data_IF_629674141047
#
_entry.id   IF_629674141047
#
_cell.length_a   1.000
_cell.length_b   1.000
_cell.length_c   1.000
_cell.angle_alpha   90.00
_cell.angle_beta   90.00
_cell.angle_gamma   90.00
#
_symmetry.space_group_name_H-M   'P 1'
#
loop_
_entity.id
_entity.type
_entity.pdbx_description
1 polymer ?
#
# COMPACT_ATOMS: atom_id res chain seq x y z
N UNK A 1 -8.54 17.61 20.30
CA UNK A 1 -8.22 15.90 20.10
C UNK A 1 -8.76 14.99 21.64
N UNK A 2 -9.98 14.60 21.29
CA UNK A 2 -10.92 14.57 22.16
C UNK A 2 -10.48 12.77 23.10
N UNK A 3 -10.68 13.42 24.38
CA UNK A 3 -10.20 12.30 25.60
C UNK A 3 -10.93 10.74 25.00
N UNK A 4 -12.20 10.80 23.96
CA UNK A 4 -12.08 9.29 23.51
C UNK A 4 -11.19 8.46 22.54
N UNK A 5 -9.76 9.02 22.12
CA UNK A 5 -8.99 8.74 21.79
C UNK A 5 -8.05 8.12 22.33
N UNK A 6 -8.23 8.12 23.74
CA UNK A 6 -7.41 7.85 25.01
C UNK A 6 -8.01 7.02 25.28
N UNK A 7 -9.31 6.60 25.57
CA UNK A 7 -9.81 5.55 25.73
C UNK A 7 -9.82 4.26 25.38
N UNK A 8 -9.96 4.59 23.88
CA UNK A 8 -9.95 3.29 23.02
C UNK A 8 -8.07 3.12 22.70
N UNK A 9 -7.09 3.50 22.48
CA UNK A 9 -6.14 3.03 22.91
C UNK A 9 -5.59 1.86 24.47
N UNK A 10 -6.32 2.66 25.76
CA UNK A 10 -6.40 1.85 26.81
C UNK A 10 -7.11 0.67 26.78
N UNK A 11 -8.52 0.38 26.25
CA UNK A 11 -8.96 -0.61 26.04
C UNK A 11 -8.48 -1.54 25.07
N UNK A 12 -7.54 -1.59 24.03
CA UNK A 12 -7.06 -2.25 23.02
C UNK A 12 -5.93 -2.70 23.85
N UNK A 13 -5.06 -2.12 24.63
CA UNK A 13 -3.90 -2.40 25.15
C UNK A 13 -4.69 -3.61 26.69
N UNK A 14 -5.39 -3.19 27.04
CA UNK A 14 -6.35 -4.23 28.13
C UNK A 14 -6.44 -5.34 27.72
N UNK A 15 -7.41 -5.45 26.45
CA UNK A 15 -7.81 -6.62 25.60
C UNK A 15 -6.50 -7.51 25.30
N UNK A 16 -5.71 -6.96 24.50
CA UNK A 16 -4.24 -7.55 24.68
C UNK A 16 -3.49 -8.27 26.05
N UNK A 17 -3.80 -7.50 26.95
CA UNK A 17 -2.76 -7.97 27.86
C UNK A 17 -3.86 -9.16 28.82
N UNK A 18 -5.31 -9.33 28.45
CA UNK A 18 -5.89 -10.53 28.70
C UNK A 18 -5.69 -11.34 27.63
N UNK A 19 -5.49 -11.22 26.97
CA UNK A 19 -5.40 -12.59 25.49
C UNK A 19 -4.11 -13.28 25.87
N UNK A 20 -2.77 -12.51 26.33
CA UNK A 20 -1.49 -12.89 26.75
C UNK A 20 -1.67 -13.98 28.02
N UNK A 21 -1.98 -13.20 29.20
CA UNK A 21 -2.36 -14.42 30.21
C UNK A 21 -3.70 -15.28 30.45
N UNK A 22 -4.03 -15.02 29.50
CA UNK A 22 -5.14 -16.32 29.13
C UNK A 22 -4.37 -17.75 28.50
N UNK A 23 -3.45 -16.90 27.57
CA UNK A 23 -2.69 -18.48 26.80
C UNK A 23 -1.75 -18.88 28.09
N UNK A 24 -0.88 -17.84 28.80
CA UNK A 24 -0.11 -18.64 29.73
C UNK A 24 -0.83 -19.80 31.02
N UNK A 25 -2.55 -19.28 31.11
CA UNK A 25 -2.79 -20.18 32.10
C UNK A 25 -3.37 -21.44 31.85
N UNK A 26 -3.83 -21.51 30.30
CA UNK A 26 -3.85 -22.71 29.74
C UNK A 26 -3.23 -23.68 29.70
N UNK A 27 -1.53 -23.66 29.28
CA UNK A 27 -0.47 -24.32 29.00
C UNK A 27 -0.33 -25.11 30.95
N UNK A 28 -0.63 -23.66 31.58
CA UNK A 28 0.03 -24.13 33.06
C UNK A 28 -0.97 -25.75 33.46
N UNK A 29 -2.40 -25.23 33.07
CA UNK A 29 -3.53 -25.93 33.13
C UNK A 29 -3.27 -27.48 32.92
N UNK A 30 -2.70 -27.70 31.41
CA UNK A 30 -2.53 -28.83 30.79
C UNK A 30 -1.33 -29.63 31.18
N UNK A 31 -0.20 -29.37 31.99
CA UNK A 31 0.77 -30.14 32.41
C UNK A 31 0.39 -30.73 33.65
N UNK A 32 -0.80 -29.94 34.48
CA UNK A 32 -1.06 -30.40 35.92
C UNK A 32 -2.11 -31.51 36.39
N UNK A 33 -2.84 -32.01 35.05
CA UNK A 33 -3.47 -33.09 34.68
C UNK A 33 -2.73 -34.54 34.27
N UNK A 34 -1.49 -34.32 33.75
CA UNK A 34 -0.63 -35.54 33.81
C UNK A 34 -0.52 -36.45 34.88
N UNK A 35 -0.17 -37.89 34.59
CA UNK A 35 0.45 -38.38 36.11
C UNK A 35 1.58 -38.04 36.49
N UNK A 36 2.33 -38.20 37.61
CA UNK A 36 3.32 -37.95 37.90
C UNK A 36 4.89 -38.86 37.22
N UNK A 37 4.41 -39.72 36.53
CA UNK A 37 5.28 -40.43 35.88
C UNK A 37 5.34 -39.74 34.34
N UNK A 38 4.21 -39.08 33.96
CA UNK A 38 4.40 -38.49 33.00
C UNK A 38 4.93 -37.03 32.39
N UNK A 39 4.75 -36.21 33.91
CA UNK A 39 5.19 -34.89 34.56
C UNK A 39 7.10 -35.32 34.27
N UNK A 40 7.45 -36.44 34.49
CA UNK A 40 8.59 -36.83 34.97
C UNK A 40 10.10 -36.69 33.56
N UNK A 41 8.01 -36.79 32.29
CA UNK A 41 8.77 -37.05 30.90
C UNK A 41 9.24 -35.67 29.77
N UNK A 42 8.22 -34.76 30.70
CA UNK A 42 8.71 -33.27 30.18
C UNK A 42 9.83 -32.49 29.74
N UNK A 43 9.71 -32.34 28.64
CA UNK A 43 11.54 -31.52 28.36
C UNK A 43 12.59 -32.60 28.85
N UNK A 44 12.74 -34.36 28.89
CA UNK A 44 13.54 -35.11 28.73
C UNK A 44 13.98 -35.73 27.18
N UNK A 45 14.73 -36.72 26.93
CA UNK A 45 14.57 -37.69 25.60
C UNK A 45 14.15 -38.54 25.94
N UNK A 46 12.93 -39.01 25.72
CA UNK A 46 12.07 -39.84 25.77
C UNK A 46 13.02 -41.08 25.77
N UNK A 47 12.87 -42.29 26.20
CA UNK A 47 13.55 -43.69 26.72
C UNK A 47 13.18 -44.75 26.19
N UNK A 48 11.48 -44.60 25.74
CA UNK A 48 11.15 -45.77 25.40
C UNK A 48 9.66 -45.36 24.66
N UNK A 49 9.58 -46.57 23.64
CA UNK A 49 8.24 -46.38 22.72
C UNK A 49 6.61 -45.88 23.27
N UNK A 50 7.06 -47.00 24.81
CA UNK A 50 4.84 -47.28 25.43
C UNK A 50 5.39 -45.47 25.89
N UNK A 51 6.23 -44.97 26.50
CA UNK A 51 6.11 -43.69 26.93
C UNK A 51 5.58 -42.42 26.01
N UNK A 52 6.24 -42.75 24.70
CA UNK A 52 5.96 -42.14 23.93
C UNK A 52 4.21 -42.32 23.22
N UNK A 53 3.94 -43.64 22.73
CA UNK A 53 2.53 -43.85 23.09
C UNK A 53 1.67 -43.39 24.02
N UNK A 54 1.96 -43.46 25.10
CA UNK A 54 1.14 -43.23 26.72
C UNK A 54 1.05 -41.49 26.34
N UNK A 55 2.03 -40.76 25.86
CA UNK A 55 2.04 -39.31 25.41
C UNK A 55 1.26 -39.01 24.49
N UNK A 56 1.52 -39.36 23.47
CA UNK A 56 0.96 -39.21 22.31
C UNK A 56 -0.89 -39.70 22.36
N UNK A 57 -1.13 -40.22 23.11
CA UNK A 57 -2.63 -40.50 23.83
C UNK A 57 -2.87 -39.69 24.72
N UNK A 58 -2.54 -39.59 25.84
CA UNK A 58 -3.14 -39.02 26.70
C UNK A 58 -2.88 -37.41 26.99
N UNK A 59 -1.89 -36.84 26.02
CA UNK A 59 -0.93 -35.35 25.75
C UNK A 59 -1.86 -34.47 24.67
N UNK A 60 -0.95 -35.36 23.60
CA UNK A 60 -1.37 -35.07 22.31
C UNK A 60 -2.33 -34.79 21.61
N UNK A 61 -3.35 -36.60 21.44
CA UNK A 61 -4.52 -36.69 21.09
C UNK A 61 -6.05 -36.85 21.95
N UNK A 62 -5.99 -35.84 23.28
CA UNK A 62 -6.67 -36.65 24.10
C UNK A 62 -8.26 -35.77 24.07
N UNK A 63 -8.51 -34.90 22.96
CA UNK A 63 -9.42 -34.22 22.53
C UNK A 63 -9.85 -34.60 20.40
N UNK A 64 -8.70 -35.24 20.15
CA UNK A 64 -8.46 -35.33 18.77
C UNK A 64 -8.72 -37.06 18.52
N UNK A 65 -9.54 -37.58 19.38
CA UNK A 65 -9.54 -39.06 18.65
C UNK A 65 -10.17 -39.85 17.49
N UNK A 66 -8.94 -39.59 16.56
CA UNK A 66 -8.83 -39.36 14.84
C UNK A 66 -7.57 -40.46 14.49
N UNK A 67 -7.94 -41.05 13.42
CA UNK A 67 -6.88 -41.35 12.98
C UNK A 67 -6.23 -41.00 11.72
N UNK A 68 -4.97 -40.89 11.29
CA UNK A 68 -4.24 -39.97 10.38
C UNK A 68 -4.91 -40.37 9.29
N UNK A 69 -4.63 -41.54 8.35
CA UNK A 69 -4.93 -42.18 7.25
C UNK A 69 -6.33 -42.02 6.89
N UNK A 70 -7.18 -42.78 7.75
CA UNK A 70 -9.27 -43.09 7.66
C UNK A 70 -9.87 -42.34 8.64
N UNK A 71 -9.87 -41.38 9.08
CA UNK A 71 -10.55 -40.53 9.88
C UNK A 71 -11.17 -41.60 10.93
N UNK A 72 -10.94 -42.61 11.25
CA UNK A 72 -11.50 -43.65 12.43
C UNK A 72 -11.65 -43.08 13.64
N UNK A 73 -12.32 -42.75 14.24
CA UNK A 73 -12.77 -42.56 15.58
C UNK A 73 -12.50 -43.87 16.35
N UNK A 74 -11.25 -43.92 17.42
CA UNK A 74 -11.06 -44.44 18.52
C UNK A 74 -11.34 -44.20 20.00
N UNK A 75 -11.51 -44.82 20.62
CA UNK A 75 -11.57 -44.81 22.13
C UNK A 75 -10.61 -45.84 23.06
N UNK A 76 -10.23 -44.75 24.44
CA UNK A 76 -9.09 -45.49 24.62
C UNK A 76 -9.76 -46.36 25.66
N UNK A 77 -8.76 -47.81 26.27
CA UNK A 77 -9.17 -49.09 26.86
C UNK A 77 -8.22 -49.84 27.38
N UNK A 78 -8.56 -50.71 28.35
CA UNK A 78 -7.70 -51.14 29.48
C UNK A 78 -6.53 -51.99 28.78
N UNK A 79 -6.92 -52.59 27.82
CA UNK A 79 -6.21 -54.34 27.24
C UNK A 79 -5.93 -53.40 25.69
N UNK A 80 -5.96 -52.65 25.33
CA UNK A 80 -5.10 -51.63 24.20
C UNK A 80 -4.99 -50.30 24.15
N UNK A 81 -3.49 -49.91 23.48
CA UNK A 81 -3.82 -48.37 23.30
C UNK A 81 -4.66 -47.55 22.81
N UNK A 82 -6.26 -48.08 21.92
CA UNK A 82 -7.44 -47.36 21.76
C UNK A 82 -8.23 -48.73 20.99
N UNK A 83 -9.63 -48.40 20.75
CA UNK A 83 -10.09 -49.52 20.43
C UNK A 83 -10.87 -48.59 19.04
N UNK A 84 -11.08 -48.96 17.91
CA UNK A 84 -11.81 -48.72 16.63
C UNK A 84 -12.92 -49.57 16.32
N UNK A 85 -14.02 -48.98 15.76
CA UNK A 85 -14.96 -49.56 15.09
C UNK A 85 -15.26 -48.52 13.65
N UNK A 86 -14.25 -50.39 12.61
CA UNK A 86 -14.11 -49.85 11.16
C UNK A 86 -15.17 -49.40 10.60
N UNK A 87 -16.53 -50.51 10.81
CA UNK A 87 -17.72 -50.30 9.80
C UNK A 87 -18.17 -48.84 10.18
N UNK A 88 -17.55 -48.06 11.55
CA UNK A 88 -18.41 -46.83 11.55
C UNK A 88 -17.31 -45.50 10.22
N UNK A 89 -16.06 -45.99 10.17
CA UNK A 89 -15.67 -45.09 9.16
C UNK A 89 -15.54 -45.70 7.72
N UNK A 90 -16.51 -46.69 7.27
CA UNK A 90 -16.87 -47.14 6.02
C UNK A 90 -15.13 -47.99 5.64
N UNK A 91 -14.52 -48.26 7.17
CA UNK A 91 -12.84 -49.29 6.63
C UNK A 91 -13.36 -50.87 6.14
N UNK A 92 -12.94 -51.03 5.02
CA UNK A 92 -13.02 -52.50 4.72
C UNK A 92 -11.43 -53.19 5.17
N UNK A 93 -12.07 -54.17 6.33
CA UNK A 93 -10.68 -54.84 7.00
C UNK A 93 -10.85 -55.72 6.33
N UNK A 94 -10.20 -56.45 5.07
CA UNK A 94 -9.94 -57.82 4.21
C UNK A 94 -9.06 -58.42 5.18
N UNK A 95 -8.96 -58.58 6.23
CA UNK A 95 -8.35 -60.13 6.54
C UNK A 95 -8.97 -61.50 7.05
N UNK A 96 -10.15 -60.74 7.66
CA UNK A 96 -11.38 -61.95 8.94
C UNK A 96 -10.36 -62.04 10.34
N UNK A 97 -9.52 -60.76 10.74
CA UNK A 97 -8.70 -60.89 11.91
C UNK A 97 -9.10 -59.30 12.63
N UNK A 98 -9.16 -59.15 13.89
CA UNK A 98 -9.40 -58.07 14.66
C UNK A 98 -8.34 -56.52 14.81
N UNK A 99 -7.38 -56.74 13.25
CA UNK A 99 -6.47 -55.84 12.80
C UNK A 99 -7.43 -54.24 12.58
N UNK A 100 -8.20 -54.48 12.01
CA UNK A 100 -8.91 -53.26 11.82
C UNK A 100 -9.58 -52.35 12.86
N UNK A 101 -10.00 -53.10 13.86
CA UNK A 101 -10.64 -52.66 15.31
C UNK A 101 -9.17 -52.32 16.49
N UNK A 102 -8.14 -52.32 16.20
CA UNK A 102 -6.95 -52.09 17.18
C UNK A 102 -6.53 -50.86 16.56
N UNK A 103 -6.24 -50.06 17.34
CA UNK A 103 -5.25 -48.27 16.99
C UNK A 103 -3.91 -49.34 17.54
N UNK A 104 -3.46 -48.39 16.34
CA UNK A 104 -1.76 -48.32 16.55
C UNK A 104 -1.09 -47.00 16.40
N UNK A 105 0.11 -46.98 17.16
CA UNK A 105 0.91 -46.00 16.70
C UNK A 105 1.94 -45.77 15.58
N UNK A 106 2.03 -45.23 14.48
CA UNK A 106 2.37 -45.42 13.32
C UNK A 106 3.61 -44.00 13.07
N UNK A 107 5.07 -44.36 12.66
CA UNK A 107 5.87 -43.82 12.46
C UNK A 107 5.74 -43.12 10.89
N UNK A 108 5.48 -42.01 10.38
CA UNK A 108 5.36 -41.64 9.41
C UNK A 108 6.28 -41.52 8.01
N UNK A 109 7.14 -41.24 8.70
CA UNK A 109 8.78 -41.86 8.34
C UNK A 109 8.67 -43.27 8.75
N UNK A 110 8.50 -44.12 8.27
CA UNK A 110 9.22 -45.72 8.77
C UNK A 110 10.32 -45.61 9.52
N UNK A 111 10.57 -46.68 10.45
CA UNK A 111 11.78 -46.86 11.39
C UNK A 111 12.89 -47.59 10.47
N UNK A 112 12.53 -48.24 9.58
CA UNK A 112 13.68 -49.09 8.64
C UNK A 112 14.47 -47.12 7.83
N UNK A 113 13.78 -46.17 7.17
CA UNK A 113 14.40 -45.43 6.55
C UNK A 113 15.65 -44.53 7.29
N UNK A 114 15.41 -44.51 8.70
CA UNK A 114 16.71 -43.47 9.41
C UNK A 114 17.41 -45.22 10.01
N UNK A 115 16.93 -46.23 9.95
CA UNK A 115 17.56 -47.74 10.43
C UNK A 115 18.28 -48.46 9.85
N UNK A 116 17.92 -48.31 8.04
CA UNK A 116 19.03 -49.26 7.54
C UNK A 116 20.75 -49.02 7.25
N UNK A 117 21.01 -47.67 7.44
CA UNK A 117 22.01 -47.41 7.23
C UNK A 117 23.16 -47.67 8.20
N UNK A 118 22.47 -48.25 9.60
CA UNK A 118 23.12 -48.45 10.73
C UNK A 118 23.77 -50.16 11.08
N UNK A 119 24.73 -50.18 11.93
CA UNK A 119 25.61 -51.48 11.73
C UNK A 119 24.76 -52.29 12.77
N UNK A 120 23.73 -51.53 13.64
CA UNK A 120 22.51 -52.36 14.40
C UNK A 120 21.25 -53.27 13.65
N UNK A 121 21.18 -52.78 12.26
CA UNK A 121 20.12 -52.60 11.35
C UNK A 121 20.50 -54.18 10.47
N UNK A 122 21.22 -53.56 10.14
CA UNK A 122 22.08 -54.70 8.88
C UNK A 122 22.91 -55.81 9.40
N UNK A 123 23.94 -55.49 10.24
CA UNK A 123 25.09 -56.30 10.41
C UNK A 123 25.01 -57.21 12.20
N UNK A 124 24.04 -56.20 12.91
CA UNK A 124 23.46 -56.37 14.48
C UNK A 124 24.77 -56.33 15.32
N UNK A 125 24.83 -56.82 16.58
CA UNK A 125 25.41 -56.31 17.67
C UNK A 125 25.74 -57.40 18.71
N UNK A 126 27.08 -57.81 19.60
CA UNK A 126 27.25 -58.75 20.71
C UNK A 126 26.32 -58.57 21.51
N UNK A 127 25.55 -56.94 22.08
CA UNK A 127 24.70 -56.88 23.12
C UNK A 127 22.95 -57.00 22.67
N UNK A 128 23.15 -57.49 21.36
CA UNK A 128 21.64 -57.58 20.73
C UNK A 128 21.62 -59.15 20.77
N UNK A 129 21.62 -59.49 22.03
CA UNK A 129 21.21 -61.25 22.19
C UNK A 129 20.18 -61.36 23.05
N UNK A 130 19.12 -62.61 22.56
CA UNK A 130 17.81 -62.71 23.43
C UNK A 130 17.90 -64.39 23.40
N UNK A 131 17.95 -65.45 24.61
CA UNK A 131 18.02 -66.84 24.87
C UNK A 131 19.16 -67.53 23.79
N UNK A 132 20.19 -66.51 23.54
CA UNK A 132 21.15 -66.99 22.44
C UNK A 132 21.42 -67.10 21.00
N UNK A 133 20.12 -66.24 20.90
CA UNK A 133 20.15 -65.68 19.31
C UNK A 133 20.49 -64.13 19.39
N UNK A 134 21.21 -64.23 18.09
CA UNK A 134 21.33 -62.33 17.74
C UNK A 134 20.01 -62.06 17.23
N UNK A 135 19.79 -60.38 17.39
CA UNK A 135 18.45 -59.83 17.10
C UNK A 135 19.22 -59.11 16.52
N UNK A 136 18.32 -58.38 15.27
CA UNK A 136 19.34 -57.64 14.22
C UNK A 136 17.54 -56.19 13.86
N UNK A 137 18.12 -55.00 13.43
CA UNK A 137 16.91 -54.14 13.04
C UNK A 137 16.44 -53.03 14.54
N UNK A 138 15.09 -52.56 13.95
CA UNK A 138 14.48 -51.96 15.22
C UNK A 138 14.98 -52.07 16.60
N UNK A 139 15.06 -53.32 17.13
CA UNK A 139 15.07 -53.61 18.14
C UNK A 139 16.17 -53.28 18.90
N UNK A 140 16.93 -54.02 17.71
CA UNK A 140 18.99 -53.23 18.17
C UNK A 140 19.20 -51.99 18.10
N UNK A 141 18.56 -51.45 17.09
CA UNK A 141 18.85 -50.00 17.19
C UNK A 141 18.14 -49.17 18.31
N UNK A 142 17.59 -49.18 18.90
CA UNK A 142 16.86 -49.06 19.87
C UNK A 142 17.74 -48.85 21.05
N UNK A 143 18.17 -50.11 21.16
CA UNK A 143 19.31 -50.39 22.38
C UNK A 143 20.81 -49.81 22.30
N UNK A 144 21.07 -50.06 21.00
CA UNK A 144 22.57 -49.25 20.99
C UNK A 144 22.67 -47.72 20.07
N UNK A 145 21.52 -47.27 19.38
CA UNK A 145 21.76 -45.85 18.91
C UNK A 145 20.86 -44.56 19.61
N UNK A 146 21.37 -43.92 20.28
CA UNK A 146 20.58 -43.67 21.12
C UNK A 146 19.94 -42.09 19.46
N UNK A 147 20.68 -41.68 18.46
CA UNK A 147 19.73 -41.02 17.44
C UNK A 147 18.67 -41.71 17.13
N UNK A 148 18.75 -43.14 17.01
CA UNK A 148 18.05 -43.93 16.29
C UNK A 148 16.59 -44.24 17.36
N UNK A 149 16.96 -43.88 18.25
CA UNK A 149 16.22 -43.92 19.76
C UNK A 149 14.81 -42.82 20.04
N UNK A 150 16.10 -41.94 19.34
CA UNK A 150 15.36 -40.08 19.39
C UNK A 150 14.30 -40.49 18.16
N UNK A 151 14.85 -40.75 17.32
CA UNK A 151 13.81 -40.89 16.15
C UNK A 151 12.51 -41.28 15.80
N UNK A 152 13.17 -42.63 16.76
CA UNK A 152 11.35 -43.69 16.74
C UNK A 152 10.43 -43.43 17.99
N UNK A 153 11.24 -41.75 18.37
CA UNK A 153 10.06 -41.62 19.93
C UNK A 153 9.24 -40.10 19.00
N UNK A 154 10.09 -39.90 18.52
CA UNK A 154 9.63 -38.21 17.87
C UNK A 154 8.33 -38.15 17.50
N UNK A 155 7.50 -37.31 18.54
CA UNK A 155 6.22 -37.32 18.40
C UNK A 155 5.76 -36.79 17.17
N UNK A 156 6.65 -35.77 17.12
CA UNK A 156 6.18 -35.30 15.69
C UNK A 156 6.06 -36.47 14.27
N UNK A 157 6.86 -37.55 14.20
CA UNK A 157 6.72 -38.44 13.57
C UNK A 157 5.69 -39.52 14.14
N UNK A 158 4.74 -39.39 15.02
CA UNK A 158 4.13 -40.58 15.84
C UNK A 158 2.86 -40.10 15.51
N UNK A 159 1.56 -40.83 14.81
CA UNK A 159 -0.13 -41.10 14.72
C UNK A 159 -0.44 -41.67 14.49
N UNK A 160 -1.85 -41.88 15.34
CA UNK A 160 -2.48 -42.84 15.52
C UNK A 160 -3.04 -43.47 13.96
N UNK A 161 -3.55 -44.58 13.96
CA UNK A 161 -3.41 -45.63 12.90
C UNK A 161 -4.26 -46.70 13.14
N UNK A 162 -5.44 -47.14 11.91
CA UNK A 162 -5.58 -48.37 12.39
C UNK A 162 -4.63 -49.50 11.93
N UNK A 163 -4.68 -50.59 12.84
CA UNK A 163 -3.29 -51.24 12.76
C UNK A 163 -3.66 -52.16 11.27
N UNK A 164 -4.27 -52.21 10.74
CA UNK A 164 -4.29 -53.31 9.11
C UNK A 164 -3.66 -52.25 8.23
N UNK A 165 -4.01 -51.21 8.24
CA UNK A 165 -3.49 -50.15 7.59
C UNK A 165 -1.81 -49.62 7.33
N UNK A 166 -1.31 -49.67 8.76
CA UNK A 166 -0.14 -49.34 9.57
C UNK A 166 0.69 -50.75 8.90
N UNK A 167 0.22 -52.21 9.02
CA UNK A 167 0.94 -52.79 8.60
C UNK A 167 0.79 -53.16 7.16
N UNK A 168 -0.33 -52.43 6.15
CA UNK A 168 0.06 -52.78 5.15
C UNK A 168 0.80 -51.04 4.14
N UNK A 169 1.10 -50.59 4.47
CA UNK A 169 2.15 -49.38 4.82
C UNK A 169 3.11 -49.60 5.29
N UNK A 170 3.50 -50.39 6.23
CA UNK A 170 4.68 -51.06 6.23
C UNK A 170 6.44 -50.01 5.98
N UNK A 171 7.04 -50.29 5.42
CA UNK A 171 8.33 -49.30 5.18
C UNK A 171 8.51 -48.48 3.93
N UNK A 172 7.46 -48.58 3.31
CA UNK A 172 7.41 -47.86 2.08
C UNK A 172 7.17 -46.37 2.28
N UNK A 173 7.82 -45.54 0.92
CA UNK A 173 7.35 -43.93 1.17
C UNK A 173 6.22 -44.09 0.57
N UNK A 174 5.48 -42.66 0.74
CA UNK A 174 4.67 -42.13 0.21
C UNK A 174 5.18 -41.94 -0.97
N UNK A 175 3.71 -41.73 -2.15
CA UNK A 175 3.98 -40.97 -3.50
C UNK A 175 2.37 -41.33 -3.80
N UNK A 176 2.25 -41.46 -5.62
CA UNK A 176 0.93 -41.57 -6.11
C UNK A 176 1.41 -42.80 -6.73
N UNK A 177 -0.10 -43.66 -6.64
CA UNK A 177 -0.65 -45.49 -6.92
C UNK A 177 -1.12 -44.87 -8.11
N UNK A 178 -1.06 -45.40 -9.29
CA UNK A 178 -2.08 -45.15 -10.19
C UNK A 178 -3.21 -46.41 -10.46
N UNK A 179 -2.81 -47.26 -9.88
CA UNK A 179 -3.97 -48.67 -10.06
C UNK A 179 -5.15 -48.05 -9.43
N UNK A 180 -5.18 -47.15 -8.03
CA UNK A 180 -5.67 -46.97 -7.04
C UNK A 180 -7.06 -47.98 -6.78
N UNK A 181 -6.29 -48.97 -5.67
CA UNK A 181 -6.56 -50.28 -5.58
C UNK A 181 -7.30 -50.00 -4.12
N UNK A 182 -8.53 -50.37 -3.98
CA UNK A 182 -9.70 -49.69 -2.57
C UNK A 182 -9.81 -50.53 -1.98
N UNK A 183 -8.46 -51.18 -1.08
CA UNK A 183 -8.55 -52.58 0.09
C UNK A 183 -9.17 -52.31 1.20
N UNK A 184 -9.10 -50.45 1.35
CA UNK A 184 -9.85 -50.46 2.16
C UNK A 184 -11.14 -49.90 2.60
N UNK A 185 -12.06 -50.24 1.43
CA UNK A 185 -13.07 -49.55 1.40
C UNK A 185 -13.49 -48.23 1.10
N UNK A 186 -13.92 -47.41 2.66
CA UNK A 186 -14.46 -46.13 2.37
C UNK A 186 -12.70 -44.93 3.25
N UNK A 187 -12.40 -45.63 3.24
CA UNK A 187 -10.78 -45.26 3.23
C UNK A 187 -9.90 -44.87 1.88
N UNK A 188 -9.60 -43.60 1.88
CA UNK A 188 -8.87 -43.15 0.49
C UNK A 188 -7.09 -43.68 1.23
N UNK A 189 -6.90 -44.69 1.06
CA UNK A 189 -5.60 -44.97 1.33
C UNK A 189 -5.64 -46.02 0.35
N UNK A 190 -3.72 -46.14 -0.08
CA UNK A 190 -3.75 -47.35 -1.43
C UNK A 190 -2.31 -47.42 -1.40
N UNK A 191 -2.01 -49.15 -1.19
CA UNK A 191 0.10 -49.47 -1.63
C UNK A 191 -0.16 -49.91 -2.70
N UNK A 192 0.64 -49.65 -3.64
CA UNK A 192 0.94 -50.03 -4.89
C UNK A 192 2.07 -50.72 -4.41
N UNK A 193 2.07 -51.35 -5.84
CA UNK A 193 3.60 -52.59 -5.41
C UNK A 193 4.10 -52.22 -6.28
N UNK A 194 4.27 -51.26 -7.98
CA UNK A 194 5.27 -50.99 -8.74
C UNK A 194 5.19 -49.32 -9.22
N UNK A 195 6.41 -48.45 -8.72
CA UNK A 195 6.99 -48.61 -7.74
C UNK A 195 6.60 -48.99 -6.38
N UNK A 196 7.30 -49.85 -5.04
CA UNK A 196 6.06 -49.80 -3.97
C UNK A 196 6.26 -48.86 -3.17
N UNK A 197 5.07 -47.62 -3.15
CA UNK A 197 4.78 -46.83 -2.35
C UNK A 197 3.25 -46.93 -1.83
N UNK A 198 3.02 -45.86 -0.46
CA UNK A 198 1.43 -45.29 -0.47
C UNK A 198 0.75 -44.39 -0.66
N UNK A 199 -0.13 -44.24 -1.00
CA UNK A 199 -0.83 -42.92 -1.32
C UNK A 199 -2.13 -42.49 -0.37
N UNK A 200 -1.33 -41.62 0.37
CA UNK A 200 -2.95 -41.56 1.40
C UNK A 200 -4.13 -40.16 0.36
N UNK A 201 -5.03 -39.82 1.24
CA UNK A 201 -5.89 -38.73 0.71
C UNK A 201 -5.42 -37.20 0.87
N UNK A 202 -5.71 -36.99 -0.38
CA UNK A 202 -5.60 -35.61 -0.63
C UNK A 202 -5.62 -34.31 0.95
N UNK A 203 -6.14 -34.44 1.79
CA UNK A 203 -6.22 -33.44 2.66
C UNK A 203 -5.51 -33.93 3.73
N UNK A 204 -4.71 -34.89 3.87
CA UNK A 204 -3.63 -35.20 4.96
C UNK A 204 -2.12 -35.52 4.18
N UNK A 205 -1.98 -34.96 2.91
CA UNK A 205 -0.60 -35.20 2.71
C UNK A 205 0.34 -33.99 2.51
N UNK A 206 -0.11 -32.62 3.53
CA UNK A 206 0.38 -31.65 4.03
C UNK A 206 1.27 -32.33 5.26
N UNK A 207 0.28 -33.04 6.66
CA UNK A 207 0.59 -32.88 7.51
C UNK A 207 2.21 -34.67 7.85
N UNK A 208 1.38 -35.20 6.24
CA UNK A 208 2.59 -36.32 6.21
C UNK A 208 4.02 -35.63 5.46
N UNK A 209 3.94 -34.72 4.82
CA UNK A 209 4.59 -34.28 3.77
C UNK A 209 5.87 -33.00 4.76
N UNK A 210 5.17 -32.59 5.70
CA UNK A 210 5.63 -31.77 6.95
C UNK A 210 6.11 -32.51 7.56
N UNK A 211 5.48 -33.64 7.84
CA UNK A 211 6.63 -34.75 9.00
C UNK A 211 7.91 -35.22 8.88
N UNK A 212 7.48 -35.65 7.32
CA UNK A 212 9.03 -36.31 6.23
C UNK A 212 9.84 -34.87 6.40
N UNK A 213 9.71 -33.97 6.38
CA UNK A 213 10.73 -32.50 6.21
C UNK A 213 11.23 -32.50 6.92
N UNK A 214 10.02 -32.62 8.20
CA UNK A 214 10.39 -32.13 9.60
C UNK A 214 11.68 -32.58 10.22
N UNK A 215 11.59 -34.35 10.06
CA UNK A 215 12.65 -35.65 10.36
C UNK A 215 13.67 -35.28 9.26
N UNK A 216 14.04 -35.23 7.80
CA UNK A 216 15.09 -34.91 7.18
C UNK A 216 16.11 -33.80 7.51
N UNK A 217 15.05 -32.70 8.03
CA UNK A 217 15.70 -31.36 8.42
C UNK A 217 16.59 -31.63 9.71
N UNK A 218 15.87 -32.35 10.89
CA UNK A 218 16.35 -32.54 12.04
C UNK A 218 17.06 -32.92 12.29
N UNK A 219 16.98 -34.61 11.59
CA UNK A 219 18.26 -35.63 11.76
C UNK A 219 18.87 -35.61 10.87
N UNK A 220 18.66 -35.58 9.46
CA UNK A 220 19.78 -35.54 8.21
C UNK A 220 19.42 -37.09 7.67
N UNK A 221 18.17 -37.04 7.29
CA UNK A 221 17.64 -38.62 6.56
C UNK A 221 18.55 -38.71 5.65
N UNK A 222 19.32 -37.75 4.82
CA UNK A 222 19.34 -38.11 3.23
C UNK A 222 17.85 -37.98 2.34
N UNK A 223 17.18 -37.38 2.43
CA UNK A 223 15.56 -37.53 1.33
C UNK A 223 16.20 -36.98 0.26
N UNK A 224 15.96 -37.85 -1.32
CA UNK A 224 16.58 -37.22 -2.39
C UNK A 224 15.77 -36.04 -2.84
N UNK A 225 16.82 -35.01 -3.37
CA UNK A 225 16.08 -33.85 -3.72
C UNK A 225 14.75 -34.36 -4.55
N UNK A 226 14.33 -35.11 -5.53
CA UNK A 226 13.48 -35.31 -6.19
C UNK A 226 11.91 -35.52 -5.39
N UNK A 227 12.58 -36.40 -3.92
CA UNK A 227 11.53 -36.75 -3.26
C UNK A 227 10.91 -35.35 -2.14
N UNK A 228 12.11 -34.64 -2.06
CA UNK A 228 11.80 -33.62 -0.99
C UNK A 228 11.14 -32.76 -1.87
N UNK A 229 11.41 -32.42 -3.20
CA UNK A 229 10.55 -31.67 -3.99
C UNK A 229 8.87 -32.08 -4.32
N UNK A 230 8.62 -33.30 -3.97
CA UNK A 230 7.35 -33.89 -4.15
C UNK A 230 6.54 -33.53 -2.34
N UNK A 231 7.32 -33.60 -1.65
CA UNK A 231 6.92 -33.25 -0.43
C UNK A 231 6.72 -31.84 -0.38
N UNK A 232 7.48 -30.88 -0.47
CA UNK A 232 7.31 -29.62 -0.80
C UNK A 232 5.78 -29.12 -1.06
N UNK A 233 5.68 -30.06 -2.72
CA UNK A 233 4.30 -29.26 -3.17
C UNK A 233 3.36 -30.14 -2.04
N UNK A 234 3.49 -31.24 -1.78
CA UNK A 234 2.12 -31.52 -1.02
C UNK A 234 2.11 -30.85 0.52
N UNK A 235 3.11 -29.93 0.70
CA UNK A 235 2.68 -29.30 1.75
C UNK A 235 1.95 -28.10 1.94
N UNK A 236 2.43 -27.47 0.42
CA UNK A 236 1.73 -26.24 -0.32
C UNK A 236 0.94 -26.77 -0.54
N UNK A 237 0.25 -27.38 -1.27
CA UNK A 237 -1.09 -27.96 -1.97
C UNK A 237 -2.04 -28.45 -0.61
N UNK A 238 -1.89 -28.86 0.61
CA UNK A 238 -2.27 -29.06 1.97
C UNK A 238 -1.79 -28.35 2.87
N UNK A 239 -1.98 -26.89 3.38
CA UNK A 239 -1.94 -25.98 3.84
C UNK A 239 -2.04 -26.37 5.31
N UNK A 240 -1.36 -26.13 6.32
CA UNK A 240 -1.30 -26.35 7.80
C UNK A 240 -3.11 -25.99 8.26
N UNK A 241 -3.58 -27.20 9.23
CA UNK A 241 -4.71 -26.64 9.62
C UNK A 241 -4.45 -26.32 11.11
N UNK A 242 -5.82 -25.89 11.67
CA UNK A 242 -5.90 -25.81 13.20
C UNK A 242 -5.88 -26.36 14.15
N UNK A 243 -6.04 -27.95 13.54
CA UNK A 243 -5.91 -29.52 14.52
C UNK A 243 -3.83 -29.48 14.47
N UNK A 244 -3.58 -29.26 13.32
CA UNK A 244 -2.00 -29.84 12.70
C UNK A 244 -1.42 -29.05 13.43
N UNK A 245 -1.67 -27.25 13.56
CA UNK A 245 -0.63 -26.34 14.36
C UNK A 245 -0.87 -26.82 16.12
N UNK A 246 -1.96 -27.03 16.43
CA UNK A 246 -2.65 -27.72 17.86
C UNK A 246 -1.80 -28.97 18.26
N UNK A 247 -2.06 -29.81 17.58
CA UNK A 247 -0.53 -31.24 17.72
C UNK A 247 1.05 -30.32 17.53
N UNK A 248 0.87 -29.30 16.79
CA UNK A 248 2.58 -29.26 17.50
C UNK A 248 2.84 -28.20 18.00
N UNK A 249 1.83 -27.51 18.89
CA UNK A 249 2.26 -26.65 19.88
C UNK A 249 2.42 -27.75 21.15
N UNK A 250 1.10 -28.41 20.95
CA UNK A 250 1.85 -29.47 22.63
C UNK A 250 2.98 -30.60 22.49
N UNK A 251 3.08 -31.13 21.30
CA UNK A 251 4.42 -31.52 21.28
C UNK A 251 5.53 -30.65 21.21
N UNK A 252 5.60 -29.64 20.79
CA UNK A 252 6.43 -28.80 21.20
C UNK A 252 6.71 -28.33 22.72
N UNK A 253 6.22 -28.19 23.61
CA UNK A 253 5.67 -28.46 24.93
C UNK A 253 6.11 -29.69 25.81
N UNK A 254 5.92 -30.53 25.22
CA UNK A 254 6.20 -31.99 25.42
C UNK A 254 8.18 -32.22 25.47
N UNK A 255 8.41 -32.62 23.92
CA UNK A 255 9.61 -32.42 23.50
C UNK A 255 10.69 -31.30 23.55
N UNK A 256 10.14 -30.13 23.55
CA UNK A 256 11.08 -28.92 23.10
C UNK A 256 11.65 -28.46 21.88
N UNK A 257 11.10 -29.59 20.55
CA UNK A 257 11.35 -29.65 19.17
C UNK A 257 10.36 -28.93 18.67
N UNK A 258 10.29 -27.72 17.74
CA UNK A 258 9.44 -27.31 16.95
C UNK A 258 9.56 -27.94 15.66
N UNK A 259 8.45 -28.12 14.95
CA UNK A 259 8.69 -28.41 13.90
C UNK A 259 8.21 -27.04 12.43
N UNK A 260 9.70 -26.52 12.38
CA UNK A 260 9.70 -25.50 11.36
C UNK A 260 8.33 -25.07 10.16
N UNK A 261 8.39 -26.38 9.26
CA UNK A 261 7.54 -26.53 8.11
C UNK A 261 5.85 -26.31 8.79
N UNK A 262 5.51 -27.03 9.80
CA UNK A 262 4.38 -26.25 10.60
C UNK A 262 3.86 -24.66 10.97
N UNK A 263 4.84 -24.13 11.55
CA UNK A 263 5.19 -22.88 12.21
C UNK A 263 5.62 -22.07 11.26
N UNK A 264 6.20 -22.33 10.26
CA UNK A 264 6.52 -21.59 8.89
C UNK A 264 5.72 -21.09 8.29
N UNK A 265 4.81 -21.98 7.98
CA UNK A 265 3.28 -21.86 6.99
C UNK A 265 2.24 -21.27 7.38
N UNK A 266 2.21 -21.61 8.50
CA UNK A 266 1.16 -20.65 9.57
C UNK A 266 1.36 -18.75 9.56
N UNK A 267 2.75 -18.93 10.16
CA UNK A 267 3.18 -17.59 10.50
C UNK A 267 3.44 -16.67 9.45
N UNK A 268 4.19 -17.24 8.64
CA UNK A 268 4.76 -16.63 7.17
C UNK A 268 3.56 -15.95 6.62
N UNK A 269 2.93 -17.14 6.11
CA UNK A 269 1.33 -16.31 5.21
C UNK A 269 1.12 -15.15 6.42
N UNK A 270 0.61 -15.26 7.72
CA UNK A 270 0.08 -14.15 8.41
C UNK A 270 0.87 -13.07 8.32
N UNK A 271 2.25 -13.14 8.67
CA UNK A 271 3.20 -11.95 8.39
C UNK A 271 3.04 -11.77 7.01
N UNK A 272 3.35 -11.86 6.00
CA UNK A 272 3.52 -11.48 4.39
C UNK A 272 2.17 -10.81 4.54
N UNK A 273 1.26 -11.15 4.37
CA UNK A 273 -0.14 -10.45 4.42
C UNK A 273 -0.32 -9.47 5.11
N UNK A 274 0.46 -9.34 6.36
CA UNK A 274 0.31 -7.76 6.94
C UNK A 274 1.47 -7.13 6.74
N UNK A 275 2.26 -7.41 6.20
CA UNK A 275 2.96 -6.36 5.05
C UNK A 275 2.09 -6.12 3.73
N UNK A 276 1.32 -7.06 3.16
CA UNK A 276 0.93 -6.75 2.05
C UNK A 276 0.07 -5.44 1.98
N UNK A 277 -0.75 -5.53 3.46
CA UNK A 277 -2.17 -4.73 3.93
C UNK A 277 -1.05 -3.14 4.30
N UNK A 278 -0.36 -3.44 5.43
CA UNK A 278 0.49 -2.23 5.45
C UNK A 278 0.90 -1.03 3.83
N UNK A 279 1.50 -2.06 2.74
CA UNK A 279 1.59 -1.33 1.65
C UNK A 279 0.51 -0.93 1.32
N UNK A 280 -0.55 -1.43 1.10
CA UNK A 280 -1.72 -1.19 0.48
C UNK A 280 -2.27 0.19 0.79
N UNK A 281 -1.88 0.42 2.46
CA UNK A 281 -2.78 1.13 3.20
C UNK A 281 -1.65 2.69 3.18
N UNK A 282 -0.51 2.63 3.13
CA UNK A 282 0.46 3.28 2.73
C UNK A 282 0.15 4.04 1.62
N UNK A 283 0.27 3.43 -0.13
CA UNK A 283 -0.39 3.89 -1.25
C UNK A 283 -1.85 4.51 -0.97
N UNK A 284 -2.92 4.06 -0.53
CA UNK A 284 -3.88 4.55 -0.20
C UNK A 284 -3.52 5.99 0.22
N UNK A 285 -3.35 6.30 1.63
CA UNK A 285 -2.74 7.30 1.83
C UNK A 285 -1.89 8.53 1.20
N UNK A 286 -1.23 8.09 0.52
CA UNK A 286 0.04 8.56 -0.29
C UNK A 286 -1.13 9.27 -1.59
N UNK A 287 -2.14 8.39 -2.24
CA UNK A 287 -2.85 9.13 -3.17
C UNK A 287 -3.79 10.35 -2.85
N UNK A 288 -4.05 9.67 -1.84
CA UNK A 288 -5.05 10.87 -0.63
C UNK A 288 -4.06 12.17 -0.86
N UNK A 289 -3.04 11.91 -0.05
CA UNK A 289 -2.01 13.62 0.03
C UNK A 289 -2.25 14.25 -1.05
N UNK A 290 -1.50 13.56 -2.22
CA UNK A 290 -1.61 14.45 -3.89
C UNK A 290 -3.06 14.71 -4.04
N UNK A 291 -4.10 13.81 -3.93
CA UNK A 291 -5.35 14.65 -4.44
C UNK A 291 -5.46 15.67 -3.37
N UNK A 292 -5.83 15.87 -2.02
CA UNK A 292 -6.26 17.01 -1.42
C UNK A 292 -4.42 18.22 -2.05
N UNK A 293 -3.51 18.15 -1.87
CA UNK A 293 -2.66 18.80 -2.55
C UNK A 293 -2.81 19.07 -3.83
N UNK A 294 -3.37 18.93 -5.01
CA UNK A 294 -4.07 19.15 -6.07
C UNK A 294 -5.40 19.96 -6.39
N UNK A 295 -6.13 19.43 -5.18
CA UNK A 295 -7.53 20.27 -5.21
C UNK A 295 -7.15 22.09 -4.27
N UNK A 296 -6.19 21.45 -3.34
CA UNK A 296 -5.69 23.26 -2.69
C UNK A 296 -4.75 23.83 -3.81
N UNK A 297 -4.18 23.54 -4.32
CA UNK A 297 -3.25 24.35 -5.84
C UNK A 297 -4.41 24.67 -6.56
N UNK A 298 -5.35 24.16 -7.31
CA UNK A 298 -6.41 24.48 -8.28
C UNK A 298 -7.43 25.68 -7.55
N UNK A 299 -7.84 25.41 -5.95
CA UNK A 299 -8.39 26.24 -5.48
C UNK A 299 -8.06 27.94 -5.26
N UNK A 300 -6.39 27.60 -5.03
CA UNK A 300 -5.86 29.14 -5.22
C UNK A 300 -5.24 29.73 -6.18
N UNK A 301 -6.51 29.82 -7.57
CA UNK A 301 -6.09 30.08 -8.72
C UNK A 301 -7.32 31.52 -9.06
N UNK A 302 -6.88 32.84 -8.84
CA UNK A 302 -8.10 33.56 -9.65
C UNK A 302 -8.36 33.58 -10.71
N UNK A 303 -9.58 33.55 -11.03
CA UNK A 303 -9.82 34.07 -12.55
C UNK A 303 -10.62 35.00 -12.37
N UNK A 304 -10.48 36.26 -12.68
CA UNK A 304 -10.50 37.61 -12.92
C UNK A 304 -11.14 37.24 -14.04
N UNK A 305 -12.43 37.79 -14.61
CA UNK A 305 -12.97 37.98 -15.80
C UNK A 305 -13.79 39.33 -15.99
N UNK A 306 -13.10 40.41 -16.62
CA UNK A 306 -13.32 41.60 -16.91
C UNK A 306 -14.93 41.72 -17.53
N UNK A 307 -15.68 42.85 -17.05
CA UNK A 307 -17.31 43.22 -18.05
C UNK A 307 -16.67 44.51 -18.07
N UNK A 308 -17.33 44.62 -19.17
CA UNK A 308 -17.80 46.30 -19.66
C UNK A 308 -18.96 46.36 -20.01
N UNK A 309 -19.39 47.51 -19.73
CA UNK A 309 -20.89 47.71 -19.65
C UNK A 309 -20.88 49.21 -20.73
N UNK A 310 -21.65 49.34 -21.46
CA UNK A 310 -21.68 50.00 -22.64
C UNK A 310 -22.89 51.21 -22.01
N UNK A 311 -23.03 52.00 -21.78
CA UNK A 311 -24.39 52.98 -21.61
C UNK A 311 -24.08 53.85 -22.99
N UNK A 312 -25.45 54.38 -23.17
CA UNK A 312 -26.45 54.59 -23.97
C UNK A 312 -26.78 55.96 -23.68
N UNK A 313 -26.75 57.46 -24.72
CA UNK A 313 -26.85 58.68 -24.39
C UNK A 313 -27.55 58.93 -23.35
N UNK A 314 -28.95 58.06 -23.60
CA UNK A 314 -29.92 58.04 -21.82
C UNK A 314 -29.90 57.15 -20.56
N UNK A 315 -28.60 57.18 -20.37
CA UNK A 315 -28.07 56.29 -19.42
C UNK A 315 -28.68 54.48 -19.23
N UNK A 316 -28.98 54.02 -20.45
CA UNK A 316 -29.30 52.48 -20.17
C UNK A 316 -28.45 51.70 -20.54
N UNK A 317 -28.48 50.64 -19.73
CA UNK A 317 -26.98 49.68 -20.22
C UNK A 317 -27.06 48.99 -20.92
N UNK A 318 -26.43 49.12 -22.12
CA UNK A 318 -26.66 47.79 -23.34
C UNK A 318 -25.59 46.77 -22.97
N UNK A 319 -26.36 45.53 -22.57
CA UNK A 319 -25.95 44.11 -22.86
C UNK A 319 -24.36 43.86 -22.70
N UNK A 320 -23.89 43.07 -20.84
CA UNK A 320 -23.15 42.94 -20.56
C UNK A 320 -22.23 41.53 -20.72
N UNK A 321 -21.35 41.62 -22.18
CA UNK A 321 -21.20 40.56 -22.53
C UNK A 321 -19.67 40.10 -21.60
N UNK A 322 -19.08 38.57 -21.33
CA UNK A 322 -17.66 38.99 -20.91
C UNK A 322 -16.53 39.13 -22.03
N UNK A 323 -15.19 40.00 -21.43
CA UNK A 323 -14.24 39.93 -22.62
C UNK A 323 -13.56 38.45 -23.01
N UNK A 324 -14.15 38.22 -24.00
CA UNK A 324 -13.28 36.55 -24.46
C UNK A 324 -13.17 37.45 -26.01
N UNK A 325 -13.64 39.02 -26.04
CA UNK A 325 -13.03 39.11 -27.54
C UNK A 325 -12.06 40.37 -27.29
N UNK A 326 -11.01 40.59 -28.04
CA UNK A 326 -10.18 41.80 -28.15
C UNK A 326 -11.09 43.05 -28.65
N UNK A 327 -10.95 43.87 -27.31
CA UNK A 327 -11.68 45.25 -27.60
C UNK A 327 -11.19 46.09 -28.43
N UNK A 328 -11.95 46.00 -29.99
CA UNK A 328 -11.37 46.90 -30.76
C UNK A 328 -11.64 48.00 -30.60
N UNK A 329 -11.16 49.58 -30.07
CA UNK A 329 -11.84 50.67 -30.06
C UNK A 329 -11.79 50.83 -31.33
N UNK A 330 -12.92 51.85 -31.57
CA UNK A 330 -13.31 52.31 -32.98
C UNK A 330 -12.66 53.26 -32.64
N UNK A 331 -11.88 54.38 -34.35
CA UNK A 331 -11.29 55.72 -34.51
C UNK A 331 -11.57 56.88 -33.64
N UNK A 332 -12.93 56.74 -33.99
CA UNK A 332 -14.13 57.94 -32.57
C UNK A 332 -13.25 58.09 -31.37
N UNK A 333 -13.49 56.93 -30.78
CA UNK A 333 -12.93 56.63 -29.34
C UNK A 333 -11.82 57.06 -29.12
N UNK A 334 -10.31 56.18 -29.85
CA UNK A 334 -9.63 56.95 -29.79
C UNK A 334 -9.18 57.88 -29.77
N UNK A 335 -9.78 58.90 -31.01
CA UNK A 335 -9.40 60.49 -31.07
C UNK A 335 -9.71 60.89 -30.09
N UNK A 336 -11.20 60.43 -29.45
CA UNK A 336 -11.25 61.21 -28.24
C UNK A 336 -10.41 61.12 -27.14
N UNK A 337 -10.39 59.87 -26.85
CA UNK A 337 -8.92 59.42 -25.83
C UNK A 337 -7.59 60.04 -25.84
N UNK A 338 -7.06 60.01 -27.19
CA UNK A 338 -5.94 60.97 -27.19
C UNK A 338 -6.29 62.74 -27.31
N UNK A 339 -6.98 62.89 -27.60
CA UNK A 339 -7.55 64.82 -27.11
C UNK A 339 -7.73 64.81 -25.84
N UNK A 340 -8.51 64.31 -25.49
CA UNK A 340 -8.41 64.02 -23.81
C UNK A 340 -7.37 63.90 -23.18
N UNK A 341 -6.09 62.85 -23.73
CA UNK A 341 -4.76 62.62 -22.80
C UNK A 341 -4.17 63.94 -23.65
N UNK A 342 -4.20 64.48 -24.65
CA UNK A 342 -3.16 65.75 -24.93
C UNK A 342 -3.72 66.75 -24.11
N UNK A 343 -5.22 67.16 -23.77
CA UNK A 343 -5.39 68.30 -23.02
C UNK A 343 -5.20 67.91 -21.85
N UNK A 344 -5.15 66.94 -20.91
CA UNK A 344 -4.57 66.58 -19.33
C UNK A 344 -2.82 66.94 -19.50
N UNK A 345 -2.36 66.53 -20.73
CA UNK A 345 -0.64 66.23 -20.45
C UNK A 345 -0.03 67.90 -20.76
N UNK A 346 -1.15 68.74 -21.42
CA UNK A 346 -0.65 70.37 -21.76
C UNK A 346 -1.31 71.20 -21.26
N UNK A 347 -2.22 71.06 -20.42
CA UNK A 347 -3.00 71.93 -19.09
C UNK A 347 -2.46 71.87 -18.04
N UNK A 348 -2.45 73.39 -17.98
CA UNK A 348 -1.84 73.76 -16.73
C UNK A 348 -2.85 74.41 -15.74
N UNK A 349 -3.65 73.92 -15.16
CA UNK A 349 -4.79 74.40 -14.07
C UNK A 349 -3.82 75.14 -12.72
N UNK A 350 -4.37 76.34 -12.27
CA UNK A 350 -3.88 76.43 -10.61
C UNK A 350 -4.23 75.86 -9.86
N UNK A 351 -4.73 74.78 -9.90
CA UNK A 351 -4.37 73.67 -8.71
C UNK A 351 -3.32 72.19 -9.09
N UNK A 352 -2.18 72.81 -8.18
CA UNK A 352 -0.66 71.41 -8.26
C UNK A 352 -1.59 70.14 -8.07
N UNK A 353 -2.26 69.89 -7.39
CA UNK A 353 -2.76 68.80 -7.22
C UNK A 353 -3.46 67.60 -8.57
N UNK A 354 -4.52 68.54 -9.05
CA UNK A 354 -4.88 68.32 -10.69
C UNK A 354 -4.39 67.98 -11.41
N UNK A 355 -2.93 69.11 -11.91
CA UNK A 355 -1.92 68.54 -12.75
C UNK A 355 -1.28 67.49 -12.35
N UNK A 356 -0.71 66.76 -10.87
CA UNK A 356 -0.14 66.11 -10.48
C UNK A 356 -1.35 64.74 -11.15
N UNK A 357 -2.17 64.78 -11.03
CA UNK A 357 -2.81 63.42 -10.69
C UNK A 357 -3.18 63.12 -12.38
N UNK A 358 -3.26 64.12 -13.24
CA UNK A 358 -3.44 63.92 -14.58
C UNK A 358 -2.69 63.20 -15.37
N UNK A 359 -1.17 64.06 -14.65
CA UNK A 359 0.30 63.62 -15.42
C UNK A 359 0.31 62.04 -15.26
N UNK A 360 -0.06 61.66 -13.71
CA UNK A 360 0.07 60.59 -12.98
C UNK A 360 -0.99 59.74 -13.99
N UNK A 361 -1.92 59.26 -14.04
CA UNK A 361 -3.23 58.83 -14.71
C UNK A 361 -2.65 58.63 -16.34
N UNK A 362 -1.88 59.51 -16.75
CA UNK A 362 -1.35 59.73 -18.40
C UNK A 362 -0.03 58.85 -18.37
N UNK A 363 0.56 58.58 -17.51
CA UNK A 363 1.26 57.83 -17.34
C UNK A 363 0.85 56.46 -17.51
N UNK A 364 -0.30 56.20 -16.92
CA UNK A 364 -0.61 54.48 -16.69
C UNK A 364 -0.56 54.03 -18.63
N UNK A 365 -1.12 54.97 -19.71
CA UNK A 365 -1.22 54.85 -20.78
C UNK A 365 0.08 54.87 -21.69
N UNK A 366 0.99 54.91 -21.24
CA UNK A 366 2.66 55.15 -21.62
C UNK A 366 3.06 53.66 -21.59
N UNK A 367 3.52 53.33 -22.94
CA UNK A 367 4.64 52.46 -23.29
C UNK A 367 5.65 52.57 -24.23
N UNK A 368 6.59 51.65 -24.46
CA UNK A 368 7.97 52.08 -25.29
C UNK A 368 8.74 53.23 -25.16
N UNK A 369 8.65 53.99 -26.51
CA UNK A 369 9.44 55.01 -26.75
C UNK A 369 8.63 55.96 -26.37
N UNK A 370 7.51 56.06 -26.07
CA UNK A 370 6.75 57.27 -25.46
C UNK A 370 6.66 57.86 -24.06
N UNK A 371 6.94 56.49 -23.49
CA UNK A 371 7.23 56.69 -22.17
C UNK A 371 8.88 57.71 -21.35
N UNK A 372 9.23 56.71 -22.45
CA UNK A 372 11.14 57.58 -22.42
C UNK A 372 10.84 59.00 -23.37
N UNK A 373 10.61 59.16 -23.96
CA UNK A 373 10.22 60.65 -24.44
C UNK A 373 9.51 61.54 -23.11
N UNK A 374 7.95 60.93 -22.80
CA UNK A 374 7.76 61.72 -21.56
C UNK A 374 8.11 61.80 -20.26
N UNK A 375 9.25 60.58 -20.08
CA UNK A 375 9.76 61.26 -19.15
C UNK A 375 11.03 62.27 -18.83
N UNK A 376 11.33 62.27 -20.07
CA UNK A 376 12.26 63.18 -20.44
C UNK A 376 11.82 64.99 -20.82
N UNK A 377 10.95 64.65 -20.94
CA UNK A 377 10.09 66.04 -21.08
C UNK A 377 9.97 66.54 -19.85
N UNK A 378 9.23 65.54 -18.78
CA UNK A 378 9.01 65.64 -17.19
C UNK A 378 9.89 66.33 -16.36
N UNK A 379 11.63 66.39 -16.87
CA UNK A 379 12.09 65.99 -16.32
C UNK A 379 13.14 68.18 -16.88
N UNK A 380 12.85 68.03 -18.01
CA UNK A 380 13.10 69.37 -18.47
C UNK A 380 12.26 70.27 -18.10
N UNK A 381 11.01 69.92 -18.51
CA UNK A 381 9.85 70.66 -17.91
C UNK A 381 9.18 70.52 -16.97
N UNK A 382 9.56 70.59 -15.40
CA UNK A 382 8.44 69.90 -14.69
C UNK A 382 7.24 70.44 -14.51
N UNK A 383 5.85 69.64 -14.38
CA UNK A 383 4.40 70.06 -15.01
C UNK A 383 4.41 71.05 -13.57
N UNK A 384 5.05 70.52 -12.50
CA UNK A 384 4.43 71.56 -11.45
C UNK A 384 5.10 72.58 -11.09
N UNK A 385 6.18 73.41 -11.96
CA UNK A 385 7.33 74.25 -11.77
C UNK A 385 6.79 75.73 -11.75
N UNK A 386 5.53 75.94 -13.11
CA UNK A 386 4.99 77.26 -13.37
C UNK A 386 3.76 77.35 -12.39
N UNK A 387 2.95 76.22 -11.84
CA UNK A 387 1.66 76.16 -10.82
C UNK A 387 1.55 77.53 -10.64
N UNK A 388 0.02 78.38 -10.48
CA UNK A 388 0.15 79.64 -9.85
C UNK A 388 0.64 80.60 -10.65
N UNK A 389 1.68 80.49 -11.33
CA UNK A 389 1.68 81.54 -11.90
C UNK A 389 1.27 81.97 -13.26
N UNK A 390 1.29 81.13 -14.07
CA UNK A 390 0.50 80.87 -15.32
C UNK A 390 -0.34 79.34 -15.45
N UNK A 391 -1.25 80.29 -16.33
CA UNK A 391 -2.45 78.65 -16.35
C UNK A 391 -2.50 78.65 -17.89
N UNK A 392 -2.29 77.60 -18.32
CA UNK A 392 -2.51 76.99 -19.50
C UNK A 392 -3.72 76.10 -20.10
N UNK A 393 -4.37 76.75 -21.19
CA UNK A 393 -5.32 76.20 -21.57
C UNK A 393 -5.70 75.49 -23.22
N UNK A 394 -5.72 74.17 -23.52
CA UNK A 394 -5.66 73.37 -24.50
C UNK A 394 -6.91 73.48 -25.29
N UNK A 395 -6.86 73.87 -26.79
CA UNK A 395 -8.20 73.26 -27.40
C UNK A 395 -8.13 72.97 -28.50
N UNK A 396 -8.80 71.29 -29.00
CA UNK A 396 -8.17 70.88 -29.76
C UNK A 396 -8.89 71.26 -31.16
N UNK A 397 -8.03 71.71 -32.07
CA UNK A 397 -8.59 72.40 -33.38
C UNK A 397 -8.94 71.24 -34.70
N UNK A 398 -8.19 70.11 -34.26
CA UNK A 398 -8.36 69.09 -35.35
C UNK A 398 -7.85 68.16 -35.01
N UNK A 399 -8.12 66.78 -35.01
CA UNK A 399 -7.68 65.48 -34.46
C UNK A 399 -8.53 64.27 -35.72
N UNK A 400 -7.33 63.50 -36.46
CA UNK A 400 -7.09 62.57 -38.07
C UNK A 400 -6.60 61.49 -37.35
N UNK A 401 -7.35 60.56 -37.92
CA UNK A 401 -6.25 58.96 -38.20
C UNK A 401 -5.56 59.01 -38.78
N UNK A 402 -3.99 58.78 -39.41
CA UNK A 402 -3.23 58.94 -40.47
C UNK A 402 -2.81 57.44 -40.92
N UNK A 403 -2.67 56.45 -40.31
CA UNK A 403 -2.41 55.24 -40.60
C UNK A 403 -3.17 54.41 -39.63
N UNK A 404 -3.07 53.11 -39.47
CA UNK A 404 -3.62 51.92 -39.01
C UNK A 404 -3.61 52.35 -37.56
N UNK A 405 -2.34 52.87 -37.21
CA UNK A 405 -1.76 53.07 -35.36
C UNK A 405 -1.60 54.28 -34.96
N UNK A 406 -2.16 55.31 -36.55
CA UNK A 406 -1.09 56.85 -36.15
C UNK A 406 -2.62 57.91 -35.95
N UNK A 407 -1.97 58.49 -35.10
CA UNK A 407 -3.56 59.36 -34.79
C UNK A 407 -2.21 60.90 -34.96
N UNK A 408 -3.17 61.77 -35.49
CA UNK A 408 -2.47 63.27 -35.30
C UNK A 408 -3.66 64.29 -34.41
N UNK A 409 -3.35 65.25 -33.76
CA UNK A 409 -3.97 65.88 -32.85
C UNK A 409 -3.41 67.86 -33.27
N UNK A 410 -3.67 68.46 -34.04
CA UNK A 410 -3.77 69.79 -33.56
C UNK A 410 -4.50 70.37 -32.59
N UNK A 411 -3.82 71.48 -31.66
CA UNK A 411 -4.59 71.79 -30.54
C UNK A 411 -3.63 73.38 -30.65
N UNK A 412 -4.15 73.83 -29.73
CA UNK A 412 -4.18 75.93 -29.44
C UNK A 412 -3.87 75.51 -27.88
N UNK A 413 -2.21 76.37 -27.50
CA UNK A 413 -2.34 76.31 -26.30
C UNK A 413 -2.51 77.72 -26.00
N UNK A 414 -3.77 78.19 -24.82
CA UNK A 414 -3.94 79.76 -24.91
C UNK A 414 -2.88 79.64 -23.10
N UNK A 415 -2.53 80.86 -22.95
CA UNK A 415 -1.54 81.33 -21.94
C UNK A 415 -1.93 82.12 -21.32
N UNK A 416 -2.41 82.34 -20.07
CA UNK A 416 -2.34 83.08 -19.02
C UNK A 416 -1.68 83.72 -17.51
N UNK A 417 -1.71 84.95 -17.65
CA UNK A 417 -0.68 85.20 -16.61
C UNK A 417 -1.43 86.36 -15.88
N UNK A 418 -1.72 85.96 -14.46
CA UNK A 418 -2.84 86.52 -13.75
C UNK A 418 -4.09 86.67 -14.08
N UNK A 419 -4.45 85.57 -14.41
CA UNK A 419 -5.70 85.88 -15.42
C UNK A 419 -6.16 86.44 -16.39
N UNK A 420 -5.34 87.19 -17.06
CA UNK A 420 -5.36 87.81 -18.02
C UNK A 420 -4.61 87.20 -19.57
N UNK A 421 -5.06 87.14 -20.84
CA UNK A 421 -4.54 86.36 -21.56
C UNK A 421 -3.05 86.99 -22.25
N UNK A 422 -2.20 85.90 -22.41
CA UNK A 422 -0.88 86.34 -22.77
C UNK A 422 -0.73 86.11 -23.73
N UNK A 423 -0.23 85.31 -24.47
CA UNK A 423 -0.42 84.86 -25.66
C UNK A 423 -1.16 83.50 -26.24
N UNK A 424 -0.69 83.00 -27.49
CA UNK A 424 -1.32 81.82 -28.11
C UNK A 424 -0.28 81.16 -28.85
N UNK A 425 -0.04 79.80 -28.51
CA UNK A 425 0.97 79.17 -29.65
C UNK A 425 0.26 77.89 -30.07
N UNK A 426 0.58 77.39 -31.38
CA UNK A 426 -0.08 76.25 -31.90
C UNK A 426 0.50 75.08 -32.50
N UNK A 427 0.17 74.34 -31.95
CA UNK A 427 1.04 72.63 -31.71
C UNK A 427 0.11 71.54 -32.28
N UNK A 428 1.47 70.99 -32.78
CA UNK A 428 0.80 69.41 -33.26
C UNK A 428 1.26 68.37 -32.97
N UNK A 429 0.39 67.17 -32.42
CA UNK A 429 1.29 66.07 -31.52
C UNK A 429 0.50 64.50 -32.66
N UNK A 430 1.56 63.69 -33.03
CA UNK A 430 1.26 62.70 -33.73
C UNK A 430 1.46 61.80 -32.44
N UNK A 431 0.56 60.21 -32.57
CA UNK A 431 1.12 59.49 -31.86
C UNK A 431 0.68 58.11 -32.70
N UNK A 432 1.48 57.38 -32.03
CA UNK A 432 1.26 55.46 -32.36
C UNK A 432 0.58 54.87 -31.37
N UNK A 433 -0.09 54.36 -31.32
CA UNK A 433 -0.86 53.66 -30.29
C UNK A 433 -0.90 52.10 -30.68
N UNK A 434 -0.98 51.24 -29.97
CA UNK A 434 -1.25 49.78 -29.58
C UNK A 434 -2.20 49.59 -28.39
N UNK A 435 -3.13 48.30 -29.00
CA UNK A 435 -4.00 48.12 -27.95
C UNK A 435 -3.89 46.05 -27.71
N UNK A 436 -3.42 46.02 -26.33
CA UNK A 436 -3.04 45.02 -25.72
C UNK A 436 -3.93 44.69 -24.65
N UNK A 437 -4.58 43.51 -24.60
CA UNK A 437 -5.62 42.53 -23.32
C UNK A 437 -4.43 42.79 -21.96
N UNK A 438 -5.20 43.47 -21.40
CA UNK A 438 -5.15 43.60 -19.75
C UNK A 438 -5.17 42.51 -19.07
N UNK A 439 -4.29 41.76 -18.44
CA UNK A 439 -4.18 40.42 -17.61
C UNK A 439 -4.22 40.31 -16.34
N UNK A 440 -3.28 41.16 -15.46
CA UNK A 440 -3.09 41.51 -14.29
C UNK A 440 -4.42 42.28 -13.78
N UNK A 441 -4.24 41.95 -12.54
CA UNK A 441 -6.13 42.69 -11.92
C UNK A 441 -5.45 44.09 -11.63
N UNK A 442 -4.03 44.39 -11.21
CA UNK A 442 -3.44 45.57 -11.08
C UNK A 442 -3.14 46.55 -12.52
N UNK A 443 -3.41 46.05 -13.59
CA UNK A 443 -3.30 46.33 -15.03
C UNK A 443 -4.55 46.86 -15.24
N UNK A 444 -5.30 46.23 -15.13
CA UNK A 444 -7.04 46.30 -15.12
C UNK A 444 -7.52 47.59 -14.55
N UNK A 445 -6.84 47.75 -13.20
CA UNK A 445 -7.56 48.80 -12.59
C UNK A 445 -6.90 50.14 -13.46
N UNK A 446 -5.72 50.17 -14.16
CA UNK A 446 -5.23 51.40 -14.45
C UNK A 446 -5.53 51.82 -15.76
N UNK A 447 -5.86 50.51 -16.88
CA UNK A 447 -5.93 50.67 -18.02
C UNK A 447 -6.77 49.54 -18.25
N UNK A 448 -8.24 49.48 -18.18
CA UNK A 448 -9.24 48.46 -18.26
C UNK A 448 -8.78 47.93 -19.73
N UNK A 449 -8.81 49.14 -20.88
CA UNK A 449 -8.78 48.89 -22.09
C UNK A 449 -8.32 48.39 -23.31
N UNK A 450 -6.70 48.33 -22.27
CA UNK A 450 -5.10 48.07 -22.50
C UNK A 450 -4.71 49.31 -23.85
N UNK A 451 -5.27 50.25 -23.99
CA UNK A 451 -4.75 51.35 -24.98
C UNK A 451 -3.13 51.98 -24.57
N UNK A 452 -1.94 51.38 -25.27
CA UNK A 452 -1.02 52.10 -24.81
C UNK A 452 -1.11 52.69 -26.36
N UNK A 453 -0.31 54.50 -25.70
CA UNK A 453 0.48 54.71 -26.48
C UNK A 453 2.01 54.25 -26.46
N UNK A 454 2.84 53.54 -27.88
CA UNK A 454 3.76 53.59 -27.87
C UNK A 454 4.80 54.42 -28.56
N UNK A 455 4.22 55.52 -29.30
CA UNK A 455 5.05 56.73 -29.82
C UNK A 455 4.37 58.00 -29.35
N UNK A 456 5.19 58.57 -29.30
CA UNK A 456 5.15 60.63 -29.10
C UNK A 456 6.07 61.52 -30.00
N UNK A 457 4.87 62.09 -30.81
CA UNK A 457 5.67 63.34 -31.46
C UNK A 457 5.23 64.77 -31.06
N UNK A 458 5.59 66.03 -30.82
CA UNK A 458 4.83 67.41 -30.21
C UNK A 458 5.67 68.17 -30.54
N UNK A 459 5.28 68.89 -31.67
CA UNK A 459 6.07 69.90 -32.72
C UNK A 459 5.26 71.15 -32.40
N UNK A 460 5.92 72.71 -32.00
CA UNK A 460 4.93 73.44 -32.30
C UNK A 460 4.98 73.92 -33.59
N UNK A 461 3.97 74.74 -34.21
CA UNK A 461 3.74 75.29 -35.67
C UNK A 461 4.55 76.66 -35.70
N UNK A 462 4.98 76.99 -36.09
CA UNK A 462 5.72 78.20 -36.18
C UNK A 462 5.00 78.42 -37.55
N UNK A 463 3.60 79.36 -37.44
CA UNK A 463 2.50 79.83 -38.73
C UNK A 463 4.17 80.61 -39.70
N UNK A 464 3.31 80.72 -40.81
CA UNK A 464 3.71 81.45 -41.74
C UNK A 464 2.86 82.50 -41.73
#
# INVERSE_FOLDING_TARGET
MSRQAFILVLSTQLSLLHSAYAVADEASFELHSLSDAQQALVGRTLISPEDAWGLARDVVYRDHEETLYCGCKWASYDKYDGAIAPTRCGLDAENGDDTGEILSWDNVVPAAWFGKGLSCWTEGHEACHRGGNEYRGQACCALLDTTYMEMSVDLHNIVPAVLSVNQSKGNVPTGIVHDEPREFGQCNFEVGDIPRRYEPSTSIRGDIARAWLYMDDTYGMAVTASYRSLLERWAEQDPVDDWELERAKRITALQGRVNSHVWDDRIGSAVAQAANWRLIALISLSITALSLTGNLWQSGQVRAVPYIVQINENGETLKVEPLQQIYEPNDRQMIFFLADWVSKIRSRSIDEVQVQQDWIRAFDYLDGEALGYMTRLAQQNPPTEKVGLEAVTVKILKASKLTTRTYQIAFVQDHYIQGSFDHKEDWTATFTVDVRPSSSPDEIIKNPLGIYIVGIDINKDFGQ
#
